data_IF_602050306397
#
_entry.id   IF_602050306397
#
_cell.length_a   1.000
_cell.length_b   1.000
_cell.length_c   1.000
_cell.angle_alpha   90.00
_cell.angle_beta   90.00
_cell.angle_gamma   90.00
#
_symmetry.space_group_name_H-M   'P 1'
#
loop_
_entity.id
_entity.type
_entity.pdbx_description
1 polymer ?
#
# COMPACT_ATOMS: atom_id res chain seq x y z
N UNK A 1 6.08 -0.38 13.38
CA UNK A 1 5.82 -0.13 11.65
C UNK A 1 5.03 -1.64 11.96
N UNK A 2 3.75 -1.67 11.38
CA UNK A 2 3.14 -3.18 11.04
C UNK A 2 2.95 -3.13 9.78
N UNK A 3 3.34 -4.80 9.15
CA UNK A 3 3.32 -4.75 7.86
C UNK A 3 2.26 -6.16 7.75
N UNK A 4 1.61 -5.91 6.72
CA UNK A 4 0.60 -7.19 6.64
C UNK A 4 0.40 -7.43 4.91
N UNK A 5 0.84 -8.85 4.76
CA UNK A 5 1.20 -8.98 3.25
C UNK A 5 -0.37 -9.77 2.86
N UNK A 6 -0.57 -8.90 1.30
CA UNK A 6 -1.96 -9.36 0.94
C UNK A 6 -1.56 -10.41 -0.55
N UNK A 7 -2.01 -11.38 -0.49
CA UNK A 7 -2.38 -12.21 -1.99
C UNK A 7 -3.24 -11.67 -2.62
N UNK A 8 -2.83 -11.00 -3.86
CA UNK A 8 -4.18 -10.77 -5.22
C UNK A 8 -4.00 -11.60 -5.55
N UNK A 9 -3.57 -12.75 -5.43
CA UNK A 9 -4.29 -14.33 -6.48
C UNK A 9 -3.85 -13.77 -8.18
N UNK A 10 -2.96 -13.00 -8.33
CA UNK A 10 -2.20 -12.52 -9.63
C UNK A 10 -1.07 -13.33 -9.94
N UNK A 11 -0.57 -13.77 -10.84
CA UNK A 11 0.49 -14.52 -11.38
C UNK A 11 1.38 -13.45 -12.72
N UNK A 12 2.53 -12.78 -12.55
CA UNK A 12 2.81 -12.46 -14.00
C UNK A 12 4.36 -13.61 -13.95
N UNK A 13 4.58 -13.79 -15.42
CA UNK A 13 5.99 -14.83 -15.21
C UNK A 13 5.82 -16.37 -14.53
N UNK A 14 4.79 -16.77 -13.96
CA UNK A 14 4.90 -17.64 -13.24
C UNK A 14 4.90 -16.99 -11.64
N UNK A 15 4.99 -15.64 -11.35
CA UNK A 15 5.60 -15.64 -9.92
C UNK A 15 4.65 -14.64 -9.29
N UNK A 16 4.21 -14.91 -7.98
CA UNK A 16 3.00 -14.84 -7.77
C UNK A 16 2.88 -12.70 -7.40
N UNK A 17 2.20 -12.02 -7.60
CA UNK A 17 1.89 -10.69 -7.24
C UNK A 17 1.51 -10.30 -5.85
N UNK A 18 2.19 -10.14 -4.87
CA UNK A 18 1.70 -9.49 -3.31
C UNK A 18 1.76 -8.24 -3.33
N UNK A 19 0.50 -8.15 -2.22
CA UNK A 19 0.97 -6.48 -1.52
C UNK A 19 1.14 -6.58 -0.10
N UNK A 20 1.74 -5.54 -0.02
CA UNK A 20 2.60 -5.05 1.41
C UNK A 20 1.44 -4.10 1.56
N UNK A 21 0.72 -4.09 3.25
CA UNK A 21 0.59 -2.88 3.50
C UNK A 21 1.20 -2.43 4.81
N UNK A 22 1.85 -1.46 5.04
CA UNK A 22 2.71 -0.57 6.19
C UNK A 22 2.15 0.07 6.79
N UNK A 23 1.87 -0.09 7.85
CA UNK A 23 1.07 1.39 8.52
C UNK A 23 1.88 1.58 9.82
N UNK A 24 2.34 3.09 9.72
CA UNK A 24 3.09 3.36 11.24
C UNK A 24 2.30 4.15 12.53
N UNK A 25 3.26 4.44 13.48
CA UNK A 25 2.47 4.91 14.38
C UNK A 25 1.54 6.50 14.47
N UNK A 26 1.77 7.00 13.47
CA UNK A 26 1.09 7.70 13.10
C UNK A 26 -0.30 8.10 12.03
N UNK A 27 -0.38 6.86 11.76
CA UNK A 27 -1.46 6.28 11.59
C UNK A 27 -1.20 6.62 9.46
N UNK A 28 -0.50 6.92 9.05
CA UNK A 28 0.02 6.46 7.73
C UNK A 28 0.32 5.23 7.30
N UNK A 29 -0.39 4.91 6.17
CA UNK A 29 -1.15 3.64 5.50
C UNK A 29 -0.31 3.66 3.82
N UNK A 30 0.41 2.64 3.62
CA UNK A 30 1.24 2.72 2.15
C UNK A 30 0.67 1.21 1.71
N UNK A 31 0.37 1.04 0.48
CA UNK A 31 0.12 -0.04 -0.07
C UNK A 31 1.13 -0.04 -0.96
N UNK A 32 2.02 -1.19 -1.13
CA UNK A 32 2.71 -1.29 -2.56
C UNK A 32 2.43 -2.84 -2.68
N UNK A 33 2.51 -3.07 -4.38
CA UNK A 33 2.63 -4.57 -5.24
C UNK A 33 4.48 -4.96 -5.03
N UNK A 34 4.95 -5.88 -4.61
CA UNK A 34 5.88 -6.40 -5.06
C UNK A 34 5.89 -6.41 -6.52
N UNK A 35 5.31 -6.19 -7.86
CA UNK A 35 5.27 -6.37 -9.01
C UNK A 35 5.90 -4.68 -9.49
N UNK A 36 7.13 -4.76 -9.95
CA UNK A 36 7.17 -3.13 -10.34
C UNK A 36 8.01 -1.94 -8.96
N UNK A 37 7.39 -2.32 -7.70
CA UNK A 37 7.79 -1.58 -6.46
C UNK A 37 6.46 -0.68 -6.58
N UNK A 38 5.16 -0.77 -7.21
CA UNK A 38 4.47 -0.14 -7.48
C UNK A 38 3.38 0.95 -5.60
N UNK A 39 3.29 1.71 -5.75
CA UNK A 39 2.70 2.40 -4.66
C UNK A 39 1.07 2.87 -5.07
N UNK A 40 0.29 1.55 -4.67
CA UNK A 40 -0.98 1.97 -5.40
C UNK A 40 -2.35 2.81 -4.32
N UNK A 41 -1.65 2.63 -3.11
CA UNK A 41 -2.69 3.16 -1.90
C UNK A 41 -1.17 4.39 -1.28
N UNK A 42 -2.02 5.30 -1.07
CA UNK A 42 -0.77 6.55 0.17
C UNK A 42 -1.74 6.75 1.17
N UNK A 43 -2.13 6.58 2.26
CA UNK A 43 -3.62 7.33 3.12
C UNK A 43 -2.58 8.41 3.78
N UNK A 44 -2.33 9.53 4.22
CA UNK A 44 -1.82 10.61 5.00
C UNK A 44 -2.79 11.42 5.61
N UNK A 45 -2.85 12.08 6.77
CA UNK A 45 -4.14 12.94 7.66
C UNK A 45 -3.68 13.89 7.39
N UNK A 46 -4.08 15.06 6.51
CA UNK A 46 -4.13 16.23 6.00
C UNK A 46 -4.34 17.29 7.29
N UNK A 47 -4.16 18.55 6.99
CA UNK A 47 -3.79 19.54 7.87
C UNK A 47 -5.73 19.92 9.07
N UNK A 48 -6.43 19.33 7.79
CA UNK A 48 -7.62 19.56 8.79
C UNK A 48 -8.27 18.06 9.50
N UNK A 49 -7.35 17.33 9.35
CA UNK A 49 -7.62 15.91 10.27
C UNK A 49 -7.84 14.71 9.24
N UNK A 50 -8.23 15.06 8.06
CA UNK A 50 -9.09 14.05 7.08
C UNK A 50 -8.12 13.51 6.64
N UNK A 51 -8.19 11.92 6.43
CA UNK A 51 -7.85 11.33 5.74
C UNK A 51 -7.53 11.16 4.21
N UNK A 52 -6.51 11.02 3.03
CA UNK A 52 -6.67 11.05 1.67
C UNK A 52 -5.84 10.10 1.36
N UNK A 53 -6.15 9.11 0.30
CA UNK A 53 -5.37 8.97 -0.35
C UNK A 53 -4.63 9.83 -1.94
N UNK A 54 -3.20 9.93 -1.82
CA UNK A 54 -2.59 10.91 -2.57
C UNK A 54 -1.85 10.51 -3.74
N UNK A 55 -2.27 9.22 -3.71
CA UNK A 55 -1.67 8.52 -5.12
C UNK A 55 -2.68 8.57 -5.99
N UNK A 56 -2.77 8.20 -7.43
CA UNK A 56 -3.52 7.93 -8.46
C UNK A 56 -4.13 6.23 -8.70
N UNK A 57 -3.33 5.39 -8.14
CA UNK A 57 -3.23 4.05 -8.20
C UNK A 57 -2.42 3.49 -9.26
#
# INVERSE_FOLDING_TARGET
MKANQITTGYKIDGKEVFAVELINDKGTLVKIFNYGTIINKFIVTNKAGVQQDIVLG
#
